data_IF_154434725877
#
_entry.id   IF_154434725877
#
_cell.length_a   1.000
_cell.length_b   1.000
_cell.length_c   1.000
_cell.angle_alpha   90.00
_cell.angle_beta   90.00
_cell.angle_gamma   90.00
#
_symmetry.space_group_name_H-M   'P 1'
#
loop_
_entity.id
_entity.type
_entity.pdbx_description
1 polymer ?
#
# COMPACT_ATOMS: atom_id res chain seq x y z
N UNK A 1 23.31 -14.96 -18.37
CA UNK A 1 22.26 -14.67 -17.34
C UNK A 1 23.28 -13.56 -16.11
N UNK A 2 23.12 -12.38 -16.12
CA UNK A 2 23.66 -11.60 -15.57
C UNK A 2 23.40 -11.52 -14.04
N UNK A 3 24.69 -11.35 -13.38
CA UNK A 3 24.34 -10.94 -11.81
C UNK A 3 23.94 -9.74 -11.78
N UNK A 4 23.66 -9.00 -12.49
CA UNK A 4 23.13 -7.67 -12.59
C UNK A 4 21.50 -7.53 -11.57
N UNK A 5 20.81 -8.16 -12.10
CA UNK A 5 19.63 -8.39 -11.65
C UNK A 5 19.14 -8.87 -10.32
N UNK A 6 20.39 -9.28 -9.26
CA UNK A 6 20.34 -9.38 -7.44
C UNK A 6 20.35 -8.31 -7.47
N UNK A 7 21.35 -7.36 -7.75
CA UNK A 7 21.90 -6.20 -6.76
C UNK A 7 21.00 -5.24 -6.64
N UNK A 8 20.19 -5.36 -7.40
CA UNK A 8 19.13 -3.72 -7.17
C UNK A 8 18.24 -4.00 -5.94
N UNK A 9 18.31 -5.21 -5.01
CA UNK A 9 17.57 -5.23 -3.56
C UNK A 9 18.64 -5.07 -2.94
N UNK A 10 19.47 -4.89 -2.76
CA UNK A 10 20.13 -5.20 -1.48
C UNK A 10 21.64 -3.40 -1.40
N UNK A 11 21.45 -2.94 -1.96
CA UNK A 11 21.97 -1.57 -2.25
C UNK A 11 21.69 -0.18 -1.85
N UNK A 12 20.27 -0.07 -1.25
CA UNK A 12 19.72 1.47 -0.69
C UNK A 12 19.46 1.10 0.50
N UNK A 13 20.33 0.57 1.78
CA UNK A 13 20.50 0.07 2.80
C UNK A 13 21.70 1.07 3.85
N UNK A 14 21.76 2.35 3.33
CA UNK A 14 23.30 2.88 4.49
C UNK A 14 21.94 4.16 5.27
N UNK A 15 22.56 3.80 6.57
CA UNK A 15 21.60 4.44 7.22
C UNK A 15 21.98 3.84 8.70
N UNK A 16 22.82 3.71 9.53
CA UNK A 16 23.37 3.19 10.40
C UNK A 16 22.40 3.63 11.39
N UNK A 17 21.42 2.38 11.86
CA UNK A 17 20.37 2.61 13.21
C UNK A 17 21.23 1.63 13.92
N UNK A 18 20.97 1.85 15.17
CA UNK A 18 21.89 1.05 16.29
C UNK A 18 21.06 -0.33 16.85
N UNK A 19 21.42 -1.87 17.07
CA UNK A 19 20.73 -3.11 17.15
C UNK A 19 19.89 -2.86 18.56
N UNK A 20 19.58 -1.52 19.35
CA UNK A 20 19.01 -1.90 20.82
C UNK A 20 17.58 -1.12 20.40
N UNK A 21 16.90 -0.59 18.98
CA UNK A 21 15.94 0.26 18.83
C UNK A 21 15.02 -0.23 18.21
N UNK A 22 15.03 -2.33 17.91
CA UNK A 22 14.54 -2.63 16.98
C UNK A 22 12.87 -3.39 18.02
N UNK A 23 13.29 -3.08 18.79
CA UNK A 23 12.06 -3.55 20.01
C UNK A 23 11.10 -2.34 20.60
N UNK A 24 10.98 -1.02 20.55
CA UNK A 24 10.26 -0.37 21.25
C UNK A 24 9.25 0.44 20.30
N UNK A 25 8.83 0.63 19.16
CA UNK A 25 8.02 1.55 18.25
C UNK A 25 6.62 0.34 17.67
N UNK A 26 6.74 -0.79 18.04
CA UNK A 26 5.94 -1.63 17.09
C UNK A 26 4.06 -1.64 17.56
N UNK A 27 3.69 -0.68 18.34
CA UNK A 27 2.67 -1.20 19.50
C UNK A 27 1.84 -0.07 18.84
N UNK A 28 1.74 1.07 17.82
CA UNK A 28 0.38 1.77 17.88
C UNK A 28 -0.02 1.36 16.08
N UNK A 29 -0.36 0.13 16.64
CA UNK A 29 -1.23 -0.35 15.39
C UNK A 29 -2.74 0.00 15.42
N UNK A 30 -3.17 0.92 14.56
CA UNK A 30 -4.90 1.05 14.38
C UNK A 30 -5.55 0.14 13.89
N UNK A 31 -5.64 -1.35 14.91
CA UNK A 31 -6.71 -2.27 14.43
C UNK A 31 -7.86 -1.88 13.69
N UNK A 32 -8.31 -0.20 13.33
CA UNK A 32 -9.15 -0.08 12.70
C UNK A 32 -8.68 1.00 11.90
N UNK A 33 -8.79 0.52 10.50
CA UNK A 33 -9.13 2.07 9.80
C UNK A 33 -10.19 1.84 9.06
N UNK A 34 -10.63 3.18 8.51
CA UNK A 34 -12.14 2.78 7.66
C UNK A 34 -12.47 2.47 6.60
N UNK A 35 -13.51 1.84 6.62
CA UNK A 35 -13.95 1.01 5.55
C UNK A 35 -13.05 -0.36 5.32
N UNK A 36 -11.97 -0.81 5.76
CA UNK A 36 -10.84 -1.69 5.74
C UNK A 36 -11.31 -3.25 6.08
N UNK A 37 -11.32 -3.92 5.98
CA UNK A 37 -11.88 -5.58 6.33
C UNK A 37 -10.57 -6.06 6.99
N UNK A 38 -10.82 -7.15 8.24
CA UNK A 38 -9.83 -7.71 8.78
C UNK A 38 -8.83 -8.27 7.61
N UNK A 39 -9.36 -8.57 6.18
CA UNK A 39 -8.21 -9.35 5.26
C UNK A 39 -7.23 -8.61 4.69
N UNK A 40 -7.69 -6.92 4.57
CA UNK A 40 -6.99 -5.83 3.87
C UNK A 40 -6.35 -5.74 4.65
N UNK A 41 -6.49 -5.43 6.01
CA UNK A 41 -5.80 -4.81 6.77
C UNK A 41 -4.52 -5.94 7.28
N UNK A 42 -4.93 -7.15 7.32
CA UNK A 42 -3.89 -8.55 7.39
C UNK A 42 -2.31 -7.70 6.18
N UNK A 43 -3.14 -7.88 5.22
CA UNK A 43 -2.01 -7.74 3.82
C UNK A 43 -1.40 -6.48 4.44
N UNK A 44 -2.24 -5.14 5.00
CA UNK A 44 -1.24 -3.72 4.50
C UNK A 44 0.05 -4.14 5.89
N UNK A 45 -0.58 -4.51 7.07
CA UNK A 45 0.64 -5.27 8.21
C UNK A 45 1.94 -5.91 7.34
N UNK A 46 1.46 -6.57 6.34
CA UNK A 46 2.76 -7.57 5.83
C UNK A 46 3.46 -6.32 5.07
N UNK A 47 2.70 -5.61 4.04
CA UNK A 47 3.41 -4.52 3.47
C UNK A 47 3.80 -3.58 3.98
N UNK A 48 4.07 -3.13 5.40
CA UNK A 48 4.51 -2.19 6.49
C UNK A 48 3.83 -1.12 6.56
N UNK A 49 2.32 -0.76 6.06
CA UNK A 49 1.23 -0.06 6.32
C UNK A 49 0.61 0.00 7.17
N UNK A 50 0.88 0.59 8.27
CA UNK A 50 -0.25 0.55 9.33
C UNK A 50 -1.20 1.56 9.71
N UNK A 51 -0.97 2.82 9.46
CA UNK A 51 -1.76 3.90 9.40
C UNK A 51 -2.59 4.77 7.98
N UNK A 52 -3.69 5.38 8.30
CA UNK A 52 -4.18 6.19 6.65
C UNK A 52 -3.02 7.04 6.85
N UNK A 53 -1.89 7.62 7.55
CA UNK A 53 -0.71 8.49 6.75
C UNK A 53 0.08 7.85 6.30
N UNK A 54 0.11 6.63 6.37
CA UNK A 54 1.25 5.60 5.42
C UNK A 54 0.32 5.64 4.19
N UNK A 55 -0.93 5.10 4.00
CA UNK A 55 -1.43 5.12 2.86
C UNK A 55 -1.32 6.64 2.04
N UNK A 56 -2.15 7.77 2.95
CA UNK A 56 -1.54 9.47 2.29
C UNK A 56 -0.54 9.53 1.74
N UNK A 57 1.03 8.81 2.55
CA UNK A 57 2.13 8.92 2.27
C UNK A 57 2.82 8.08 1.17
N UNK A 58 2.10 7.03 0.82
CA UNK A 58 2.49 6.33 -0.39
C UNK A 58 1.96 6.12 -1.53
N UNK A 59 0.78 6.56 -1.07
CA UNK A 59 -0.37 6.99 -2.47
C UNK A 59 -1.32 6.00 -2.38
N UNK A 60 -2.65 5.54 -2.74
CA UNK A 60 -3.65 4.92 -2.71
C UNK A 60 -3.48 4.11 -4.03
N UNK A 61 -3.20 4.07 -4.94
CA UNK A 61 -2.59 3.42 -6.29
C UNK A 61 -1.29 2.19 -6.16
N UNK A 62 -0.31 2.95 -5.51
CA UNK A 62 1.09 2.40 -5.36
C UNK A 62 0.71 1.43 -4.11
N UNK A 63 0.23 1.88 -2.67
CA UNK A 63 -0.46 0.48 -2.32
C UNK A 63 -0.96 -0.27 -2.39
N UNK A 64 -2.13 0.18 -3.86
CA UNK A 64 -2.53 -1.48 -4.21
C UNK A 64 -1.95 -2.32 -5.14
N UNK A 65 -0.84 -1.38 -6.01
CA UNK A 65 0.46 -2.04 -7.06
C UNK A 65 0.65 -3.05 -5.70
N UNK A 66 1.40 -2.06 -4.71
CA UNK A 66 2.52 -3.26 -3.75
C UNK A 66 1.68 -4.52 -3.47
N UNK A 67 0.48 -4.09 -3.27
CA UNK A 67 -0.16 -5.61 -2.31
C UNK A 67 -0.42 -6.78 -3.43
N UNK A 68 -0.38 -6.44 -5.05
CA UNK A 68 0.11 -7.14 -6.23
C UNK A 68 0.85 -7.89 -5.80
N UNK A 69 1.61 -7.10 -6.40
CA UNK A 69 3.25 -7.58 -6.13
C UNK A 69 4.07 -8.23 -5.24
N UNK A 70 3.09 -8.23 -4.37
CA UNK A 70 3.00 -9.10 -2.99
C UNK A 70 2.48 -10.59 -2.95
N UNK A 71 2.02 -10.61 -4.11
CA UNK A 71 1.40 -11.59 -4.86
C UNK A 71 0.09 -12.11 -3.83
N UNK A 72 -0.64 -10.88 -3.18
CA UNK A 72 -2.08 -10.66 -2.79
C UNK A 72 -2.77 -10.43 -3.88
N UNK A 73 -4.45 -10.56 -4.27
CA UNK A 73 -5.12 -9.98 -4.83
C UNK A 73 -6.04 -9.30 -4.93
N UNK A 74 -5.53 -8.05 -4.17
CA UNK A 74 -6.76 -7.41 -4.04
C UNK A 74 -8.13 -6.27 -5.16
N UNK A 75 -9.33 -6.64 -4.41
CA UNK A 75 -10.60 -6.52 -5.68
C UNK A 75 -10.47 -4.82 -5.47
N UNK A 76 -11.09 -4.03 -6.77
CA UNK A 76 -11.40 -3.18 -6.90
C UNK A 76 -12.22 -2.16 -5.60
N UNK A 77 -13.40 -2.76 -4.70
CA UNK A 77 -13.26 -2.55 -3.53
C UNK A 77 -12.32 -2.62 -2.66
N UNK A 78 -11.27 -3.26 -2.40
CA UNK A 78 -10.12 -2.72 -1.86
C UNK A 78 -9.84 -1.47 -2.35
N UNK A 79 -9.30 -1.23 -3.33
CA UNK A 79 -9.07 0.31 -3.83
C UNK A 79 -9.95 1.72 -3.67
N UNK A 80 -10.96 1.42 -3.51
CA UNK A 80 -12.19 2.30 -2.75
C UNK A 80 -12.30 2.30 -1.62
N UNK A 81 -11.90 1.27 -0.53
CA UNK A 81 -11.33 1.22 0.87
C UNK A 81 -10.36 1.91 1.37
N UNK A 82 -9.39 2.24 0.39
CA UNK A 82 -8.02 2.35 0.17
C UNK A 82 -8.06 4.30 0.29
N UNK A 83 -8.72 4.65 -0.46
CA UNK A 83 -9.24 5.93 -0.64
C UNK A 83 -10.17 6.10 0.18
N UNK A 84 -11.21 5.41 0.57
CA UNK A 84 -12.01 5.74 1.58
C UNK A 84 -11.04 6.35 3.24
N UNK A 85 -10.24 5.34 3.54
CA UNK A 85 -9.10 5.50 4.15
C UNK A 85 -7.97 6.60 4.25
N UNK A 86 -7.89 6.95 3.09
CA UNK A 86 -7.30 8.12 2.84
C UNK A 86 -7.59 9.18 3.14
N UNK A 87 -9.10 9.53 2.89
CA UNK A 87 -10.06 10.79 2.77
C UNK A 87 -10.54 10.99 3.95
N UNK A 88 -10.83 9.79 4.60
CA UNK A 88 -11.66 9.56 5.83
C UNK A 88 -12.83 9.78 5.66
N UNK A 89 -13.32 9.38 4.54
CA UNK A 89 -14.72 9.02 4.19
C UNK A 89 -15.43 7.88 3.96
N UNK A 90 -16.66 7.38 3.97
CA UNK A 90 -17.38 6.53 3.62
C UNK A 90 -16.88 6.04 2.02
N UNK A 91 -16.31 4.52 2.23
CA UNK A 91 -16.04 4.10 0.22
C UNK A 91 -17.02 4.27 -0.80
N UNK A 92 -18.39 4.38 0.29
CA UNK A 92 -20.07 4.61 -1.21
C UNK A 92 -19.58 6.07 -0.95
N UNK A 93 -19.84 7.05 -0.49
CA UNK A 93 -19.20 8.61 -0.74
C UNK A 93 -18.54 8.82 -1.62
N UNK A 94 -17.41 8.00 -1.72
CA UNK A 94 -16.39 8.53 -2.56
C UNK A 94 -16.96 8.91 -3.99
N UNK A 95 -16.75 10.42 -5.12
CA UNK A 95 -17.81 10.42 -6.01
C UNK A 95 -17.29 9.67 -7.19
N UNK A 96 -18.44 9.36 -8.23
CA UNK A 96 -18.15 8.84 -9.31
C UNK A 96 -16.89 9.03 -10.08
N UNK A 97 -16.69 10.11 -10.25
CA UNK A 97 -15.47 10.67 -11.18
C UNK A 97 -14.33 10.36 -10.40
N UNK A 98 -14.21 10.62 -9.38
CA UNK A 98 -12.60 10.06 -8.73
C UNK A 98 -12.58 8.72 -8.72
N UNK A 99 -14.07 7.82 -8.66
CA UNK A 99 -13.32 6.09 -8.73
C UNK A 99 -13.35 5.91 -9.89
N UNK A 100 -13.57 6.77 -11.29
CA UNK A 100 -12.85 6.80 -12.54
C UNK A 100 -11.91 6.96 -12.74
N UNK A 101 -11.18 8.74 -12.18
CA UNK A 101 -9.80 8.64 -11.86
C UNK A 101 -8.93 7.51 -11.36
N UNK A 102 -9.06 6.98 -10.41
CA UNK A 102 -8.61 5.77 -9.58
C UNK A 102 -8.51 4.46 -10.99
N UNK A 103 -9.51 4.40 -11.40
CA UNK A 103 -9.14 3.58 -12.31
C UNK A 103 -8.79 3.65 -13.73
N UNK A 104 -8.54 5.02 -13.96
CA UNK A 104 -7.89 5.49 -15.59
C UNK A 104 -6.75 5.02 -15.01
N UNK A 105 -6.23 5.75 -13.62
CA UNK A 105 -4.75 5.87 -13.16
C UNK A 105 -4.08 4.07 -13.14
N UNK A 106 -4.99 3.40 -12.31
CA UNK A 106 -4.65 2.06 -12.02
C UNK A 106 -4.12 1.46 -13.78
N UNK A 107 -5.30 1.72 -14.55
CA UNK A 107 -4.86 1.10 -15.77
C UNK A 107 -3.69 1.64 -16.21
N UNK A 108 -3.59 2.61 -16.36
CA UNK A 108 -2.24 3.56 -16.86
C UNK A 108 -0.89 2.64 -16.25
N UNK A 109 -1.10 2.44 -15.22
CA UNK A 109 0.46 1.90 -14.23
C UNK A 109 0.09 0.53 -14.18
N UNK A 110 -0.78 -0.54 -14.40
CA UNK A 110 -0.76 -1.91 -14.77
C UNK A 110 -0.35 -1.76 -16.39
N UNK A 111 -0.62 -0.90 -17.36
CA UNK A 111 -0.16 -1.11 -18.77
C UNK A 111 1.07 -0.59 -19.45
N UNK A 112 2.18 0.14 -17.97
CA UNK A 112 3.30 0.75 -17.74
C UNK A 112 4.12 -0.30 -17.24
N UNK A 113 3.87 -1.21 -16.28
CA UNK A 113 4.65 -2.14 -15.78
C UNK A 113 4.23 -3.41 -16.36
N UNK A 114 3.69 -3.44 -17.92
CA UNK A 114 3.90 -5.18 -18.91
C UNK A 114 5.08 -5.47 -19.33
N UNK A 115 6.05 -6.65 -18.79
CA UNK A 115 7.39 -7.10 -18.75
C UNK A 115 7.79 -7.44 -20.18
#
# INVERSE_FOLDING_TARGET
MSIQCILFILERVSGAIAPSQYLREKDEYHENMRNLGPKTLSWLKQAGIQTEQDIRSVGVIEVFLQLKDMGFRPSLNALWALEGACEGIDWRDIPSERKLELKEELQRQLSSHEP
#
